data_IF_655346111940
#
_entry.id   IF_655346111940
#
_cell.length_a   1.000
_cell.length_b   1.000
_cell.length_c   1.000
_cell.angle_alpha   90.00
_cell.angle_beta   90.00
_cell.angle_gamma   90.00
#
_symmetry.space_group_name_H-M   'P 1'
#
loop_
_entity.id
_entity.type
_entity.pdbx_description
1 polymer ?
#
# COMPACT_ATOMS: atom_id res chain seq x y z
N UNK A 1 -10.81 9.44 5.25
CA UNK A 1 -9.62 10.26 4.27
C UNK A 1 -8.54 11.10 4.49
N UNK A 2 -7.79 10.48 3.90
CA UNK A 2 -6.24 11.56 4.10
C UNK A 2 -7.02 12.92 3.45
N UNK A 3 -6.35 13.69 4.52
CA UNK A 3 -6.61 15.36 3.57
C UNK A 3 -5.64 15.93 2.75
N UNK A 4 -4.28 14.98 2.55
CA UNK A 4 -3.16 15.83 2.01
C UNK A 4 -3.25 14.55 0.31
N UNK A 5 -3.00 14.18 -0.64
CA UNK A 5 -3.01 13.24 -1.34
C UNK A 5 -1.78 13.94 -2.93
N UNK A 6 -1.29 13.33 -3.35
CA UNK A 6 -0.94 13.38 -4.59
C UNK A 6 -2.30 12.97 -6.01
N UNK A 7 -2.44 14.52 -6.24
CA UNK A 7 -3.92 14.35 -7.28
C UNK A 7 -3.72 13.60 -8.95
N UNK A 8 -4.25 12.88 -9.55
CA UNK A 8 -4.71 12.16 -11.11
C UNK A 8 -3.24 13.25 -12.17
N UNK A 9 -3.31 14.28 -11.85
CA UNK A 9 -2.61 15.45 -12.63
C UNK A 9 -1.02 15.19 -12.42
N UNK A 10 -0.85 15.16 -11.02
CA UNK A 10 0.48 14.80 -10.73
C UNK A 10 1.21 13.51 -10.82
N UNK A 11 2.56 13.47 -11.50
CA UNK A 11 3.22 12.39 -10.93
C UNK A 11 3.95 11.89 -9.70
N UNK A 12 3.38 10.71 -9.54
CA UNK A 12 3.82 10.44 -7.85
C UNK A 12 5.08 9.44 -7.75
N UNK A 13 5.77 9.67 -9.26
CA UNK A 13 7.08 9.28 -9.44
C UNK A 13 8.23 10.09 -9.28
N UNK A 14 7.62 11.04 -9.92
CA UNK A 14 8.70 13.00 -9.89
C UNK A 14 8.25 13.56 -8.43
N UNK A 15 6.84 13.94 -7.99
CA UNK A 15 6.11 15.08 -6.60
C UNK A 15 7.50 13.85 -5.36
N UNK A 16 7.99 14.63 -4.79
CA UNK A 16 8.52 14.17 -3.49
C UNK A 16 7.39 14.50 -2.59
N UNK A 17 7.57 12.81 -1.79
CA UNK A 17 6.61 12.78 -0.61
C UNK A 17 6.48 13.47 0.31
N UNK A 18 7.91 14.08 0.74
CA UNK A 18 7.60 15.08 1.66
C UNK A 18 6.76 16.37 2.08
N UNK A 19 6.23 16.82 0.62
CA UNK A 19 5.60 17.49 0.64
C UNK A 19 4.02 17.41 1.04
N UNK A 20 3.69 16.18 0.93
CA UNK A 20 2.49 16.27 1.40
C UNK A 20 2.05 15.60 2.45
N UNK A 21 3.15 15.58 3.08
CA UNK A 21 3.44 15.41 5.00
C UNK A 21 3.49 15.97 5.57
N UNK A 22 3.38 16.48 6.91
CA UNK A 22 3.24 17.62 7.67
C UNK A 22 4.48 17.20 9.07
N UNK A 23 4.41 15.74 9.51
CA UNK A 23 5.76 15.56 10.13
C UNK A 23 5.88 14.19 9.09
N UNK A 24 7.07 13.25 9.88
CA UNK A 24 7.53 11.62 9.43
C UNK A 24 6.47 11.17 9.73
N UNK A 25 5.84 10.35 8.42
CA UNK A 25 4.59 9.37 8.46
C UNK A 25 5.07 8.44 7.49
N UNK A 26 3.64 8.01 7.25
CA UNK A 26 3.17 6.54 6.51
C UNK A 26 2.18 7.17 5.42
N UNK A 27 3.09 6.77 3.81
CA UNK A 27 1.75 7.43 2.68
C UNK A 27 1.09 5.92 2.24
N UNK A 28 0.36 5.93 1.80
CA UNK A 28 -0.70 4.72 1.20
C UNK A 28 -0.45 4.90 -0.40
N UNK A 29 -0.37 3.56 -0.71
CA UNK A 29 0.04 3.41 -2.37
C UNK A 29 -0.64 2.40 -2.81
N UNK A 30 -1.23 2.54 -3.77
CA UNK A 30 -2.33 1.49 -4.49
C UNK A 30 -1.56 1.44 -5.77
N UNK A 31 -0.48 1.14 -6.66
CA UNK A 31 -0.23 1.65 -7.56
C UNK A 31 -0.91 0.56 -8.86
N UNK A 32 -0.73 0.80 -10.32
CA UNK A 32 -1.16 0.48 -11.41
C UNK A 32 -0.51 -0.63 -11.29
N UNK A 33 -1.45 -1.94 -11.24
CA UNK A 33 -0.89 -3.48 -11.21
C UNK A 33 -0.20 -3.77 -12.77
N UNK A 34 -0.07 -3.14 -13.47
CA UNK A 34 0.44 -3.46 -14.90
C UNK A 34 1.92 -2.87 -14.87
N UNK A 35 2.22 -1.78 -14.10
CA UNK A 35 3.23 -1.26 -13.82
C UNK A 35 4.62 -0.76 -12.54
N UNK A 36 4.29 -2.07 -11.48
CA UNK A 36 4.42 -2.29 -10.41
C UNK A 36 5.95 -1.82 -10.06
N UNK A 37 7.04 -2.27 -10.89
CA UNK A 37 7.88 -1.89 -10.28
C UNK A 37 8.96 -0.58 -9.87
N UNK A 38 8.30 0.45 -10.82
CA UNK A 38 8.77 1.80 -10.51
C UNK A 38 8.41 2.67 -9.07
N UNK A 39 7.10 2.22 -9.18
CA UNK A 39 6.33 2.59 -7.68
C UNK A 39 7.22 1.67 -6.37
N UNK A 40 7.65 0.83 -6.39
CA UNK A 40 8.94 -0.05 -5.55
C UNK A 40 9.83 0.91 -5.38
N UNK A 41 10.88 1.13 -6.40
CA UNK A 41 12.07 1.81 -6.07
C UNK A 41 11.74 3.01 -5.44
N UNK A 42 10.54 3.82 -6.27
CA UNK A 42 9.98 5.24 -5.27
C UNK A 42 10.28 4.85 -3.91
N UNK A 43 9.21 4.08 -3.34
CA UNK A 43 8.98 3.80 -2.14
C UNK A 43 10.53 3.11 -0.93
N UNK A 44 11.20 2.65 -2.21
CA UNK A 44 12.81 2.57 -1.14
C UNK A 44 13.35 3.56 -1.23
N UNK A 45 13.16 4.63 -2.00
CA UNK A 45 14.17 5.74 -2.47
C UNK A 45 13.50 6.53 -0.96
N UNK A 46 11.98 7.02 -0.93
CA UNK A 46 11.33 7.48 0.03
C UNK A 46 11.46 7.24 1.23
N UNK A 47 11.97 5.66 1.66
CA UNK A 47 12.51 5.24 2.79
C UNK A 47 13.45 5.53 3.69
N UNK A 48 14.44 6.04 2.34
CA UNK A 48 15.78 6.51 2.70
C UNK A 48 15.53 8.04 3.50
N UNK A 49 14.51 8.90 2.94
CA UNK A 49 14.23 9.91 3.45
C UNK A 49 13.35 10.37 4.64
N UNK A 50 13.22 8.93 5.38
CA UNK A 50 12.43 8.47 6.89
C UNK A 50 10.70 8.74 6.30
N UNK A 51 10.29 8.71 4.97
CA UNK A 51 9.15 8.45 4.40
C UNK A 51 8.84 6.76 4.53
N UNK A 52 7.79 6.61 5.69
CA UNK A 52 6.96 4.76 5.48
C UNK A 52 6.22 4.92 4.14
N UNK A 53 6.12 3.72 3.92
CA UNK A 53 5.33 3.31 2.82
C UNK A 53 4.39 2.28 3.02
N UNK A 54 2.91 1.81 2.84
CA UNK A 54 2.01 0.61 2.85
C UNK A 54 1.60 0.89 1.34
N UNK A 55 2.16 -0.03 0.56
CA UNK A 55 1.78 -0.28 -0.68
C UNK A 55 0.86 -1.55 -0.67
N UNK A 56 -0.17 -1.51 -1.77
CA UNK A 56 -0.83 -2.51 -1.99
C UNK A 56 -0.91 -3.18 -2.90
N UNK A 57 -0.57 -4.43 -3.62
CA UNK A 57 -0.12 -4.73 -4.43
C UNK A 57 -1.04 -6.72 -4.81
N UNK A 58 -0.78 -7.66 -6.04
CA UNK A 58 -0.97 -8.52 -6.34
C UNK A 58 0.00 -9.33 -5.58
N UNK A 59 -0.33 -10.74 -4.81
CA UNK A 59 0.09 -11.52 -4.35
C UNK A 59 0.68 -12.43 -5.24
N UNK A 60 1.96 -11.78 -6.05
CA UNK A 60 2.70 -12.31 -6.98
C UNK A 60 4.01 -12.39 -6.54
N UNK A 61 4.41 -13.58 -6.14
CA UNK A 61 5.85 -13.52 -5.57
C UNK A 61 7.22 -14.15 -6.22
N UNK A 62 6.86 -14.42 -7.51
CA UNK A 62 7.54 -14.83 -8.75
C UNK A 62 8.56 -14.22 -9.05
N UNK A 63 7.93 -12.62 -9.40
CA UNK A 63 7.85 -11.62 -10.21
C UNK A 63 9.21 -10.68 -9.66
N UNK A 64 10.04 -10.27 -10.98
CA UNK A 64 11.24 -9.38 -10.42
C UNK A 64 10.92 -7.90 -9.83
N UNK A 65 9.56 -7.38 -9.98
CA UNK A 65 9.19 -6.39 -8.69
C UNK A 65 9.53 -6.62 -7.48
N UNK A 66 8.86 -7.96 -7.45
CA UNK A 66 9.01 -8.63 -5.86
C UNK A 66 10.21 -8.33 -5.29
N UNK A 67 10.93 -9.59 -6.21
CA UNK A 67 12.16 -9.20 -5.73
C UNK A 67 12.99 -8.39 -5.38
N UNK A 68 12.52 -7.59 -6.12
CA UNK A 68 13.60 -5.73 -5.99
C UNK A 68 12.69 -5.12 -4.69
N UNK A 69 11.18 -5.54 -4.47
CA UNK A 69 10.87 -5.28 -3.42
C UNK A 69 11.24 -5.40 -1.97
N UNK A 70 11.45 -6.83 -1.78
CA UNK A 70 11.60 -7.36 -0.71
C UNK A 70 13.97 -7.02 0.08
N UNK A 71 14.49 -6.40 -0.98
CA UNK A 71 15.38 -6.47 -1.19
C UNK A 71 15.36 -4.95 0.02
N UNK A 72 14.74 -4.30 0.07
CA UNK A 72 14.46 -2.71 0.47
C UNK A 72 13.45 -2.79 1.68
N UNK A 73 12.26 -3.64 1.62
CA UNK A 73 11.09 -3.26 2.30
C UNK A 73 11.26 -4.02 3.73
N UNK A 74 10.27 -3.28 4.55
CA UNK A 74 10.98 -3.68 6.24
C UNK A 74 9.66 -5.07 6.38
N UNK A 75 9.04 -4.71 5.50
CA UNK A 75 7.43 -5.93 6.32
C UNK A 75 6.81 -6.62 4.90
N UNK A 76 6.33 -7.81 4.36
CA UNK A 76 5.66 -7.92 3.63
C UNK A 76 4.52 -8.74 5.15
N UNK A 77 3.12 -8.29 4.20
CA UNK A 77 2.02 -9.25 4.75
C UNK A 77 1.11 -9.69 3.86
N UNK A 78 0.84 -11.44 4.17
CA UNK A 78 0.10 -11.23 3.04
C UNK A 78 -1.10 -11.13 3.36
N UNK A 79 -2.44 -11.11 2.65
CA UNK A 79 -3.65 -10.64 3.23
C UNK A 79 -4.25 -12.62 2.90
N UNK A 80 -5.12 -13.14 4.13
CA UNK A 80 -5.20 -14.44 4.13
C UNK A 80 -6.79 -14.30 4.05
N UNK A 81 -7.55 -15.42 4.22
CA UNK A 81 -8.79 -15.87 4.09
C UNK A 81 -9.71 -15.49 3.10
N UNK A 82 -9.23 -14.60 2.09
CA UNK A 82 -9.51 -14.67 0.29
C UNK A 82 -9.51 -13.41 -0.06
N UNK A 83 -10.13 -12.83 -1.10
CA UNK A 83 -9.52 -11.87 -1.84
C UNK A 83 -10.34 -10.48 -1.21
N UNK A 84 -9.62 -9.26 -1.67
CA UNK A 84 -10.18 -8.02 -1.45
C UNK A 84 -11.26 -8.13 -2.89
N UNK A 85 -12.05 -7.59 -2.84
CA UNK A 85 -13.16 -6.74 -3.75
C UNK A 85 -12.26 -4.92 -3.93
N UNK A 86 -12.32 -4.76 -5.03
CA UNK A 86 -12.06 -3.33 -5.12
C UNK A 86 -13.35 -2.69 -5.82
N UNK A 87 -13.50 -1.16 -4.86
CA UNK A 87 -14.82 -0.63 -5.24
C UNK A 87 -14.54 -0.16 -6.60
N UNK A 88 -15.42 -0.02 -8.16
CA UNK A 88 -15.91 1.14 -8.95
C UNK A 88 -16.10 2.11 -8.33
N UNK A 89 -15.61 3.42 -9.16
CA UNK A 89 -15.38 4.57 -8.24
C UNK A 89 -16.93 5.51 -8.60
N UNK A 90 -16.96 4.80 -9.85
CA UNK A 90 -18.61 5.80 -10.71
C UNK A 90 -19.56 4.46 -9.90
N UNK A 91 -19.54 3.37 -9.97
CA UNK A 91 -20.70 2.40 -9.60
C UNK A 91 -20.93 2.21 -8.35
N UNK A 92 -19.86 2.39 -7.35
CA UNK A 92 -19.53 2.12 -6.28
C UNK A 92 -20.33 0.51 -5.82
N UNK A 93 -19.76 -0.43 -6.70
CA UNK A 93 -20.20 -1.70 -6.72
C UNK A 93 -18.44 -2.36 -6.52
N UNK A 94 -18.36 -3.68 -5.57
CA UNK A 94 -17.38 -3.89 -6.01
C UNK A 94 -17.17 -4.90 -7.54
N UNK A 95 -16.09 -4.73 -8.20
CA UNK A 95 -15.66 -5.10 -9.34
C UNK A 95 -15.21 -7.19 -8.65
N UNK A 96 -15.77 -7.74 -9.70
CA UNK A 96 -15.34 -8.72 -10.03
C UNK A 96 -14.31 -9.14 -11.11
N UNK A 97 -13.48 -10.15 -10.83
CA UNK A 97 -12.61 -10.62 -11.62
C UNK A 97 -11.17 -10.74 -11.23
N UNK A 98 -10.48 -10.26 -9.79
CA UNK A 98 -9.67 -9.95 -8.81
C UNK A 98 -8.95 -11.61 -8.84
N UNK A 99 -8.30 -12.26 -9.99
CA UNK A 99 -7.90 -13.72 -9.40
C UNK A 99 -6.89 -13.57 -8.60
N UNK A 100 -6.33 -12.29 -8.37
CA UNK A 100 -4.81 -13.03 -7.33
C UNK A 100 -5.30 -12.54 -5.73
N UNK A 101 -4.60 -13.12 -4.85
CA UNK A 101 -4.38 -12.27 -3.73
C UNK A 101 -3.93 -11.58 -3.95
N UNK A 102 -3.89 -10.57 -2.55
CA UNK A 102 -3.07 -9.27 -1.92
C UNK A 102 -1.76 -9.57 -1.31
N UNK A 103 -0.98 -8.60 -1.02
CA UNK A 103 -0.01 -8.38 -0.10
C UNK A 103 0.24 -6.97 0.47
N UNK A 104 0.02 -6.48 1.29
CA UNK A 104 1.31 -5.37 1.73
C UNK A 104 2.78 -5.49 2.05
N UNK A 105 3.11 -4.62 0.96
CA UNK A 105 4.57 -3.95 1.01
C UNK A 105 4.97 -2.93 2.01
N UNK A 106 5.55 -2.94 3.42
CA UNK A 106 5.52 -1.92 4.00
C UNK A 106 7.46 -1.51 4.35
N UNK A 107 7.33 -0.56 3.69
CA UNK A 107 8.72 0.67 3.90
C UNK A 107 8.66 0.81 5.61
N UNK A 108 8.85 0.58 6.31
CA UNK A 108 9.26 2.29 7.94
C UNK A 108 10.27 2.97 7.77
N UNK A 109 9.88 3.97 8.22
CA UNK A 109 10.80 5.43 8.27
C UNK A 109 11.85 5.38 8.81
N UNK A 110 12.34 3.59 9.47
CA UNK A 110 13.39 3.73 10.34
C UNK A 110 14.01 2.56 9.70
N UNK A 111 15.98 2.33 9.88
CA UNK A 111 16.63 1.30 9.42
C UNK A 111 15.59 0.35 9.77
N UNK A 112 15.67 -0.81 9.08
CA UNK A 112 15.33 -1.99 9.10
C UNK A 112 16.76 -3.15 9.34
N UNK A 113 16.26 -4.29 9.85
CA UNK A 113 17.12 -5.46 10.47
C UNK A 113 17.29 -6.53 9.41
N UNK A 114 15.60 -7.24 8.59
CA UNK A 114 15.54 -7.95 8.10
C UNK A 114 14.16 -7.77 7.45
N UNK A 115 13.65 -8.18 6.50
CA UNK A 115 12.34 -7.98 5.88
C UNK A 115 11.76 -9.17 6.45
N UNK A 116 10.48 -8.83 7.77
CA UNK A 116 9.65 -9.91 8.13
C UNK A 116 8.09 -9.96 7.22
N UNK A 117 7.96 -11.45 7.13
CA UNK A 117 6.75 -11.73 6.68
C UNK A 117 5.99 -11.80 7.47
N UNK A 118 4.48 -11.82 7.36
CA UNK A 118 4.02 -12.09 8.32
C UNK A 118 2.61 -11.96 7.26
N UNK A 119 0.85 -12.53 8.23
CA UNK A 119 -0.33 -13.04 7.49
C UNK A 119 -1.39 -11.76 8.03
N UNK A 120 -1.89 -11.86 7.68
CA UNK A 120 -3.32 -10.53 8.00
C UNK A 120 -4.24 -11.16 7.46
N UNK A 121 -5.26 -11.94 8.19
CA UNK A 121 -7.12 -11.97 8.09
C UNK A 121 -7.82 -11.07 7.30
N UNK A 122 -7.90 -10.92 5.98
CA UNK A 122 -8.97 -10.17 5.46
C UNK A 122 -10.21 -9.83 6.31
N UNK A 123 -10.94 -10.27 7.07
CA UNK A 123 -12.38 -9.84 7.49
C UNK A 123 -11.85 -9.32 8.70
N UNK A 124 -10.91 -9.48 9.54
CA UNK A 124 -10.51 -8.48 10.68
C UNK A 124 -9.96 -7.70 9.89
N UNK A 125 -9.16 -7.38 8.75
CA UNK A 125 -9.21 -6.16 8.36
C UNK A 125 -10.03 -5.32 7.75
N UNK A 126 -11.06 -5.95 7.20
CA UNK A 126 -11.90 -4.97 7.25
C UNK A 126 -12.82 -4.76 7.60
N UNK A 127 -13.45 -5.24 8.93
CA UNK A 127 -13.90 -5.35 10.48
C UNK A 127 -13.28 -4.24 10.89
N UNK A 128 -11.54 -4.14 11.06
CA UNK A 128 -11.14 -3.13 11.65
C UNK A 128 -11.54 -1.90 10.80
N UNK A 129 -11.26 -2.12 9.91
CA UNK A 129 -11.85 -0.26 8.10
C UNK A 129 -12.86 0.26 8.67
N UNK A 130 -13.96 -1.10 8.59
CA UNK A 130 -15.08 -0.43 8.87
C UNK A 130 -15.61 -0.02 10.33
N UNK A 131 -15.18 -0.16 11.09
CA UNK A 131 -14.81 0.05 12.86
C UNK A 131 -15.10 2.22 12.84
N UNK A 132 -13.32 2.17 11.70
CA UNK A 132 -12.66 3.43 11.91
C UNK A 132 -13.48 4.73 10.85
N UNK A 133 -13.70 3.89 9.95
CA UNK A 133 -15.13 4.91 9.66
C UNK A 133 -15.92 5.02 10.14
N UNK A 134 -16.93 4.37 10.68
CA UNK A 134 -18.16 5.16 11.03
C UNK A 134 -17.99 5.48 12.27
N UNK A 135 -16.51 5.38 12.71
CA UNK A 135 -15.85 6.66 13.89
C UNK A 135 -16.09 7.85 13.60
N UNK A 136 -15.58 7.86 12.06
CA UNK A 136 -15.27 9.53 11.65
C UNK A 136 -16.70 9.89 10.86
N UNK A 137 -17.70 9.50 10.50
CA UNK A 137 -18.92 9.66 10.30
C UNK A 137 -19.74 10.46 10.95
N UNK A 138 -19.54 9.19 12.56
CA UNK A 138 -20.62 10.22 13.87
C UNK A 138 -19.52 11.04 14.69
N UNK A 139 -18.34 12.05 13.82
CA UNK A 139 -17.66 12.82 14.28
C UNK A 139 -17.35 14.34 13.20
#
# INVERSE_FOLDING_TARGET
LSRKFITAEQNTLETPWADYLNVTGYVWLNPPYSDITPFVKKAAAESANQIGTVMLVPADTSVGWFKEAIQTASEVRFITAGRLAFINPVTGKPVSGNNKGSMLIIWRPYPRTHCHFATVDRDELMAFGAKLLSRREAA
#
